data_IF_121857608862
#
_entry.id   IF_121857608862
#
_cell.length_a   1.000
_cell.length_b   1.000
_cell.length_c   1.000
_cell.angle_alpha   90.00
_cell.angle_beta   90.00
_cell.angle_gamma   90.00
#
_symmetry.space_group_name_H-M   'P 1'
#
loop_
_entity.id
_entity.type
_entity.pdbx_description
1 polymer ?
#
# COMPACT_ATOMS: atom_id res chain seq x y z
N UNK A 1 -24.45 6.21 -6.60
CA UNK A 1 -24.72 7.38 -5.16
C UNK A 1 -23.46 6.53 -4.81
N UNK A 2 -22.34 7.85 -4.78
CA UNK A 2 -21.24 7.23 -4.07
C UNK A 2 -20.98 8.46 -2.84
N UNK A 3 -20.86 8.61 -1.99
CA UNK A 3 -20.38 9.69 -0.64
C UNK A 3 -19.48 9.69 0.03
N UNK A 4 -18.74 10.91 0.68
CA UNK A 4 -17.80 11.23 1.07
C UNK A 4 -18.35 11.76 2.77
N UNK A 5 -17.73 11.46 3.76
CA UNK A 5 -17.95 12.08 5.19
C UNK A 5 -16.98 12.36 5.66
N UNK A 6 -16.82 13.64 6.03
CA UNK A 6 -15.32 14.44 7.00
C UNK A 6 -16.27 14.95 8.21
N UNK A 7 -15.33 14.84 9.01
CA UNK A 7 -15.49 15.53 10.49
C UNK A 7 -14.53 16.76 10.76
N UNK A 8 -14.52 17.84 11.20
CA UNK A 8 -13.88 18.89 11.70
C UNK A 8 -14.15 19.58 13.04
N UNK A 9 -13.29 19.38 13.72
CA UNK A 9 -13.06 20.63 15.12
C UNK A 9 -12.85 21.56 14.69
N UNK A 10 -13.28 22.66 15.68
CA UNK A 10 -13.00 23.97 15.49
C UNK A 10 -13.49 24.83 16.48
N UNK A 11 -11.84 24.64 17.34
CA UNK A 11 -11.79 25.51 18.46
C UNK A 11 -11.81 26.88 18.52
N UNK A 12 -12.15 27.69 17.40
CA UNK A 12 -12.13 29.04 17.00
C UNK A 12 -13.44 29.78 17.26
N UNK A 13 -13.40 30.58 17.68
CA UNK A 13 -14.35 31.18 18.34
C UNK A 13 -15.69 31.78 17.31
N UNK A 14 -14.59 32.14 15.75
CA UNK A 14 -14.82 32.63 14.50
C UNK A 14 -15.81 32.00 13.55
N UNK A 15 -15.65 30.84 13.32
CA UNK A 15 -16.72 29.61 12.97
C UNK A 15 -17.23 28.71 13.36
N UNK A 16 -18.07 29.01 14.49
CA UNK A 16 -18.97 28.72 14.78
C UNK A 16 -20.64 28.59 14.53
N UNK A 17 -20.37 29.05 13.15
CA UNK A 17 -21.82 28.80 12.63
C UNK A 17 -21.77 28.28 11.12
N UNK A 18 -22.67 27.26 10.79
CA UNK A 18 -22.66 26.52 9.50
C UNK A 18 -21.89 27.34 8.33
N UNK A 19 -22.37 29.10 8.31
CA UNK A 19 -22.50 29.97 7.22
C UNK A 19 -21.11 30.50 7.48
N UNK A 20 -20.45 30.63 8.43
CA UNK A 20 -19.14 30.92 8.84
C UNK A 20 -17.77 30.10 7.93
N UNK A 21 -18.56 28.62 8.20
CA UNK A 21 -18.01 27.48 7.67
C UNK A 21 -17.72 27.21 6.21
N UNK A 22 -19.16 27.92 5.76
CA UNK A 22 -19.25 27.90 4.45
C UNK A 22 -18.50 28.46 3.31
N UNK A 23 -18.43 30.00 4.41
CA UNK A 23 -17.87 31.57 3.72
C UNK A 23 -16.13 31.08 3.84
N UNK A 24 -15.72 30.29 4.68
CA UNK A 24 -14.54 29.79 4.78
C UNK A 24 -13.78 29.05 3.24
N UNK A 25 -14.78 28.09 3.10
CA UNK A 25 -14.59 26.86 1.89
C UNK A 25 -14.43 27.71 0.83
N UNK A 26 -15.44 28.67 0.56
CA UNK A 26 -15.65 29.68 -0.52
C UNK A 26 -14.80 30.66 -0.69
N UNK A 27 -13.12 30.80 0.47
CA UNK A 27 -12.46 31.69 0.25
C UNK A 27 -11.53 31.15 -1.18
N UNK A 28 -11.74 30.15 -1.39
CA UNK A 28 -11.54 29.62 -3.25
C UNK A 28 -12.07 29.85 -3.71
N UNK A 29 -12.00 30.43 -5.24
CA UNK A 29 -12.89 31.25 -6.01
C UNK A 29 -13.03 30.20 -6.57
N UNK A 30 -12.98 29.11 -7.29
CA UNK A 30 -12.81 28.23 -7.78
C UNK A 30 -14.18 26.72 -7.17
N UNK A 31 -14.52 27.10 -5.78
CA UNK A 31 -15.40 26.46 -4.89
C UNK A 31 -16.79 27.23 -4.43
N UNK A 32 -17.81 26.67 -5.04
CA UNK A 32 -19.17 27.83 -5.00
C UNK A 32 -19.93 26.71 -4.03
N UNK A 33 -20.84 27.03 -2.79
CA UNK A 33 -21.24 26.51 -1.99
C UNK A 33 -22.47 26.76 -2.13
N UNK A 34 -23.65 26.45 -2.94
CA UNK A 34 -25.38 26.94 -2.71
C UNK A 34 -25.85 26.09 -1.54
N UNK A 35 -27.13 26.23 -1.42
CA UNK A 35 -27.81 25.89 -0.59
C UNK A 35 -27.33 24.44 -0.61
N UNK A 36 -27.53 23.36 -1.37
CA UNK A 36 -27.27 22.31 -1.45
C UNK A 36 -26.33 21.44 -2.13
N UNK A 37 -25.92 22.33 -3.03
CA UNK A 37 -24.88 21.95 -4.03
C UNK A 37 -23.39 22.44 -4.08
N UNK A 38 -22.72 21.70 -4.19
CA UNK A 38 -20.86 22.44 -3.96
C UNK A 38 -20.70 22.35 -5.80
N UNK A 39 -20.16 23.36 -6.45
CA UNK A 39 -19.67 23.18 -7.60
C UNK A 39 -18.33 24.04 -7.38
N UNK A 40 -17.60 22.94 -8.07
CA UNK A 40 -16.63 23.30 -8.43
C UNK A 40 -15.67 22.89 -10.04
N UNK A 41 -15.82 24.49 -10.62
CA UNK A 41 -15.19 24.79 -12.25
C UNK A 41 -16.96 24.33 -12.42
N UNK A 42 -17.19 23.21 -13.86
CA UNK A 42 -18.28 23.17 -14.38
C UNK A 42 -19.39 22.18 -13.83
N UNK A 43 -18.47 21.51 -12.75
CA UNK A 43 -19.00 20.30 -11.88
C UNK A 43 -19.61 20.74 -10.83
N UNK A 44 -21.28 19.91 -10.34
CA UNK A 44 -21.71 20.18 -9.09
C UNK A 44 -22.10 18.93 -8.39
N UNK A 45 -22.19 19.10 -7.13
CA UNK A 45 -21.81 17.91 -6.46
C UNK A 45 -23.26 18.45 -5.29
N UNK A 46 -24.10 17.57 -4.58
CA UNK A 46 -24.74 17.51 -3.77
C UNK A 46 -23.62 17.58 -1.98
N UNK A 47 -24.71 18.57 -1.58
CA UNK A 47 -23.56 18.38 0.05
C UNK A 47 -24.58 18.49 1.31
N UNK A 48 -24.25 18.14 2.67
CA UNK A 48 -24.79 18.33 3.53
C UNK A 48 -23.93 19.11 4.63
N UNK A 49 -24.41 19.56 6.02
CA UNK A 49 -23.10 19.88 6.65
C UNK A 49 -24.51 20.21 7.98
N UNK A 50 -23.59 19.42 8.95
CA UNK A 50 -24.42 19.25 10.12
C UNK A 50 -23.48 19.95 10.97
N UNK A 51 -24.03 20.55 11.75
CA UNK A 51 -22.71 21.15 13.06
C UNK A 51 -23.36 20.30 14.38
N UNK A 52 -22.54 20.27 15.50
CA UNK A 52 -22.65 19.60 16.85
C UNK A 52 -22.25 20.65 17.76
N UNK A 53 -21.59 19.92 18.99
CA UNK A 53 -20.95 20.55 20.06
C UNK A 53 -20.39 19.14 20.63
N UNK A 54 -19.06 19.77 20.98
CA UNK A 54 -17.81 18.55 22.20
C UNK A 54 -18.43 18.88 23.48
N UNK A 55 -18.99 17.67 24.28
CA UNK A 55 -19.68 18.24 25.39
C UNK A 55 -18.57 17.71 26.32
N UNK A 56 -17.48 17.53 25.81
CA UNK A 56 -16.85 16.71 27.06
C UNK A 56 -14.79 17.80 26.63
N UNK A 57 -14.30 18.25 27.35
CA UNK A 57 -12.97 19.56 27.56
C UNK A 57 -13.75 20.96 26.99
N UNK A 58 -13.19 21.72 26.52
CA UNK A 58 -13.40 23.01 26.09
C UNK A 58 -14.31 22.93 24.88
N UNK A 59 -15.41 23.78 25.13
CA UNK A 59 -16.78 23.74 24.37
C UNK A 59 -16.17 24.16 22.88
N UNK A 60 -15.95 22.93 22.28
CA UNK A 60 -15.88 23.56 20.90
C UNK A 60 -16.64 22.71 19.94
N UNK A 61 -16.83 23.55 19.03
CA UNK A 61 -17.68 23.16 17.79
C UNK A 61 -16.95 22.12 16.66
N UNK A 62 -18.10 21.22 16.06
CA UNK A 62 -17.80 20.34 15.21
C UNK A 62 -18.60 20.46 14.20
N UNK A 63 -18.17 20.27 12.54
CA UNK A 63 -19.09 20.12 11.65
C UNK A 63 -18.85 18.52 10.86
N UNK A 64 -20.02 18.25 10.47
CA UNK A 64 -19.79 16.84 10.24
C UNK A 64 -20.47 17.35 8.44
N UNK A 65 -19.53 17.38 7.65
CA UNK A 65 -19.72 17.30 6.26
C UNK A 65 -20.11 16.15 5.51
N UNK A 66 -20.77 15.98 4.52
CA UNK A 66 -21.35 15.13 3.50
C UNK A 66 -21.59 15.40 2.44
N UNK A 67 -20.80 14.39 1.33
CA UNK A 67 -20.40 14.87 -0.16
C UNK A 67 -21.12 13.55 -0.89
N UNK A 68 -21.76 14.10 -1.77
CA UNK A 68 -22.43 12.92 -2.67
C UNK A 68 -22.24 12.78 -4.52
N UNK A 69 -21.75 12.10 -4.82
CA UNK A 69 -21.94 12.26 -6.59
C UNK A 69 -22.28 10.67 -6.66
N UNK A 70 -23.57 11.01 -7.63
CA UNK A 70 -24.76 10.33 -7.91
C UNK A 70 -23.59 8.98 -9.52
N UNK A 71 -23.18 9.96 -10.36
CA UNK A 71 -22.45 9.07 -11.29
C UNK A 71 -21.35 8.70 -11.00
N UNK A 72 -21.02 7.22 -11.61
CA UNK A 72 -19.72 6.69 -11.21
C UNK A 72 -18.73 7.08 -12.21
N UNK A 73 -19.07 7.96 -13.11
CA UNK A 73 -18.26 8.38 -14.59
C UNK A 73 -17.72 9.71 -14.10
N UNK A 74 -18.09 10.34 -12.82
CA UNK A 74 -17.75 11.91 -12.43
C UNK A 74 -16.93 11.86 -10.99
N UNK A 75 -16.64 10.83 -10.93
CA UNK A 75 -15.61 10.02 -9.06
C UNK A 75 -14.51 10.66 -9.71
N UNK A 76 -13.24 11.13 -10.85
CA UNK A 76 -12.62 11.37 -10.73
C UNK A 76 -12.67 12.71 -10.50
N UNK A 77 -14.13 13.70 -11.17
CA UNK A 77 -13.60 15.46 -11.01
C UNK A 77 -14.01 15.07 -9.28
N UNK A 78 -14.99 14.75 -9.02
CA UNK A 78 -15.38 14.34 -7.42
C UNK A 78 -14.19 14.63 -6.13
N UNK A 79 -13.34 13.66 -6.81
CA UNK A 79 -12.35 13.43 -5.86
C UNK A 79 -11.51 14.75 -6.18
N UNK A 80 -11.40 15.47 -6.98
CA UNK A 80 -10.58 16.73 -7.14
C UNK A 80 -11.32 17.54 -6.33
N UNK A 81 -12.51 17.82 -6.64
CA UNK A 81 -13.60 18.38 -5.93
C UNK A 81 -13.22 18.45 -4.40
N UNK A 82 -13.32 17.15 -3.86
CA UNK A 82 -13.00 16.85 -2.24
C UNK A 82 -11.90 17.26 -2.10
N UNK A 83 -10.65 16.77 -2.59
CA UNK A 83 -9.51 17.66 -2.58
C UNK A 83 -9.20 19.07 -2.45
N UNK A 84 -9.98 19.87 -3.33
CA UNK A 84 -10.25 21.09 -2.77
C UNK A 84 -10.77 21.53 -1.52
N UNK A 85 -11.45 20.99 -1.14
CA UNK A 85 -12.03 21.25 -0.04
C UNK A 85 -11.51 21.05 0.97
N UNK A 86 -10.77 19.82 1.23
CA UNK A 86 -9.61 19.56 2.13
C UNK A 86 -8.57 20.37 2.28
N UNK A 87 -8.18 20.88 1.47
CA UNK A 87 -7.46 21.81 1.21
C UNK A 87 -7.53 23.16 2.03
N UNK A 88 -9.01 23.58 1.68
CA UNK A 88 -9.52 24.98 2.75
C UNK A 88 -9.85 24.09 4.03
N UNK A 89 -10.30 22.85 3.95
CA UNK A 89 -10.41 22.24 5.78
C UNK A 89 -9.26 22.82 6.47
N UNK A 90 -7.99 21.88 5.73
CA UNK A 90 -6.85 22.16 6.31
C UNK A 90 -6.12 23.40 6.98
N UNK A 91 -6.58 24.57 6.21
CA UNK A 91 -6.55 25.66 6.65
C UNK A 91 -6.97 26.25 8.08
N UNK A 92 -8.31 25.98 8.26
CA UNK A 92 -9.11 25.70 9.71
C UNK A 92 -8.99 25.17 10.68
N UNK A 93 -8.76 23.77 10.51
CA UNK A 93 -8.06 22.90 11.46
C UNK A 93 -7.21 22.26 10.62
N UNK A 94 -5.90 21.86 10.96
CA UNK A 94 -4.62 20.98 10.44
C UNK A 94 -5.23 19.31 9.82
N UNK A 95 -6.28 18.92 11.23
CA UNK A 95 -6.80 17.69 11.14
C UNK A 95 -8.31 17.75 11.17
N UNK A 96 -8.84 16.84 10.10
CA UNK A 96 -10.03 16.50 9.84
C UNK A 96 -9.91 15.29 9.62
N UNK A 97 -11.06 14.50 10.21
CA UNK A 97 -11.15 13.12 10.28
C UNK A 97 -12.21 12.57 9.17
N UNK A 98 -11.70 11.18 7.68
CA UNK A 98 -12.73 10.56 7.34
C UNK A 98 -13.45 9.57 7.63
N UNK A 99 -15.02 9.76 7.67
CA UNK A 99 -15.76 9.19 8.31
C UNK A 99 -16.29 7.90 7.75
N UNK A 100 -16.00 8.63 5.99
CA UNK A 100 -16.57 7.49 5.19
C UNK A 100 -15.95 8.07 4.00
N UNK A 101 -15.71 7.02 3.26
CA UNK A 101 -15.00 7.39 1.84
C UNK A 101 -14.81 6.19 0.66
N UNK A 102 -16.34 6.70 -0.14
CA UNK A 102 -16.54 5.30 -1.04
C UNK A 102 -15.71 5.73 -2.47
N UNK A 103 -14.98 7.32 -2.26
CA UNK A 103 -14.11 7.08 -4.00
C UNK A 103 -12.55 6.38 -3.44
N UNK A 104 -12.13 6.12 -2.07
CA UNK A 104 -11.40 5.12 -2.02
C UNK A 104 -12.01 3.32 -2.10
N UNK A 105 -12.87 3.35 -1.61
CA UNK A 105 -13.62 2.24 -2.08
C UNK A 105 -13.86 1.99 -3.40
N UNK A 106 -14.16 2.71 -4.49
CA UNK A 106 -14.34 2.61 -5.48
C UNK A 106 -13.05 2.33 -6.32
N UNK A 107 -11.85 2.72 -6.36
CA UNK A 107 -10.93 2.60 -6.72
C UNK A 107 -10.23 1.23 -6.20
N UNK A 108 -10.55 0.67 -4.76
CA UNK A 108 -9.76 -0.36 -4.29
C UNK A 108 -10.61 -1.64 -4.88
N UNK A 109 -11.69 -1.61 -5.23
CA UNK A 109 -12.73 -2.46 -6.12
C UNK A 109 -11.88 -2.58 -7.73
N UNK A 110 -11.81 -1.39 -8.06
CA UNK A 110 -10.99 -1.83 -9.60
C UNK A 110 -9.57 -1.93 -9.39
N UNK A 111 -8.81 -1.64 -8.16
CA UNK A 111 -7.36 -1.99 -8.14
C UNK A 111 -7.45 -3.12 -7.89
N UNK A 112 -8.38 -3.86 -7.15
CA UNK A 112 -7.89 -5.29 -6.34
C UNK A 112 -7.94 -6.05 -7.34
N UNK A 113 -9.04 -6.50 -8.12
CA UNK A 113 -8.70 -6.67 -9.55
C UNK A 113 -7.55 -6.86 -10.06
N UNK A 114 -6.58 -6.24 -10.37
CA UNK A 114 -5.49 -6.24 -11.30
C UNK A 114 -4.21 -6.84 -10.07
N UNK A 115 -4.72 -6.31 -8.91
CA UNK A 115 -3.28 -6.42 -7.56
C UNK A 115 -3.27 -8.30 -7.70
N UNK A 116 -5.18 -8.56 -7.83
CA UNK A 116 -4.85 -10.04 -6.97
C UNK A 116 -4.70 -10.96 -8.83
N UNK A 117 -4.83 -10.19 -10.12
CA UNK A 117 -4.54 -10.95 -10.91
C UNK A 117 -2.58 -11.01 -10.98
N UNK A 118 -2.09 -9.79 -10.53
CA UNK A 118 -0.52 -10.18 -10.39
C UNK A 118 0.38 -10.21 -9.18
N UNK A 119 -0.61 -10.87 -8.41
CA UNK A 119 -0.51 -11.71 -7.24
C UNK A 119 -0.19 -13.16 -7.56
N UNK A 120 -1.59 -13.45 -8.07
CA UNK A 120 -1.31 -15.22 -9.04
C UNK A 120 -0.53 -15.19 -10.01
N UNK A 121 0.09 -14.34 -11.14
CA UNK A 121 1.02 -14.23 -12.16
C UNK A 121 2.29 -14.71 -11.01
N UNK A 122 2.76 -13.89 -10.08
CA UNK A 122 4.20 -14.02 -9.32
C UNK A 122 3.78 -15.02 -8.54
N UNK A 123 2.88 -16.01 -7.80
CA UNK A 123 2.83 -17.16 -7.32
C UNK A 123 3.13 -18.29 -8.12
N UNK A 124 2.11 -17.80 -9.25
CA UNK A 124 2.85 -18.93 -10.85
C UNK A 124 3.77 -19.19 -10.74
N UNK A 125 4.58 -17.93 -11.17
CA UNK A 125 6.12 -17.83 -11.56
C UNK A 125 6.91 -18.62 -9.93
N UNK A 126 6.77 -18.14 -8.93
CA UNK A 126 7.68 -18.51 -8.41
C UNK A 126 7.50 -20.23 -8.14
N UNK A 127 5.99 -20.94 -8.09
CA UNK A 127 6.21 -21.78 -7.55
C UNK A 127 6.33 -22.85 -9.01
N UNK A 128 6.38 -22.49 -10.53
CA UNK A 128 7.03 -23.40 -11.30
C UNK A 128 8.62 -23.00 -11.50
N UNK A 129 9.06 -22.07 -10.99
CA UNK A 129 10.54 -21.90 -10.79
C UNK A 129 11.12 -22.37 -10.11
N UNK A 130 10.42 -22.58 -8.77
CA UNK A 130 11.06 -23.43 -7.62
C UNK A 130 11.00 -24.77 -7.91
N UNK A 131 9.99 -25.29 -8.20
CA UNK A 131 9.67 -26.96 -8.78
C UNK A 131 10.23 -27.32 -9.72
N UNK A 132 10.49 -26.43 -11.05
CA UNK A 132 11.36 -26.90 -12.11
C UNK A 132 12.82 -26.99 -11.69
N UNK A 133 13.32 -25.97 -11.12
CA UNK A 133 14.63 -26.03 -11.21
C UNK A 133 15.22 -26.19 -9.77
N UNK A 134 14.88 -26.68 -8.84
CA UNK A 134 14.95 -26.87 -7.64
C UNK A 134 14.18 -28.23 -6.98
N UNK A 135 13.17 -28.71 -7.62
CA UNK A 135 12.95 -30.04 -7.21
C UNK A 135 11.73 -29.82 -6.04
N UNK A 136 11.26 -31.24 -5.62
CA UNK A 136 10.01 -31.68 -4.75
C UNK A 136 10.42 -31.07 -3.48
N UNK A 137 11.33 -30.64 -2.69
CA UNK A 137 12.15 -30.53 -1.40
C UNK A 137 12.65 -29.47 -0.98
N UNK A 138 12.31 -28.56 -2.07
CA UNK A 138 13.14 -26.95 -2.07
C UNK A 138 12.63 -26.33 -1.09
N UNK A 139 11.13 -26.63 0.18
CA UNK A 139 10.49 -26.23 1.06
C UNK A 139 11.54 -26.10 1.98
N UNK A 140 12.35 -26.64 2.50
CA UNK A 140 13.28 -26.95 3.86
C UNK A 140 14.40 -26.41 3.86
N UNK A 141 14.92 -26.47 2.76
CA UNK A 141 16.55 -25.54 2.61
C UNK A 141 16.67 -24.53 2.03
N UNK A 142 15.78 -24.19 0.99
CA UNK A 142 16.15 -22.90 -0.17
C UNK A 142 14.88 -22.11 0.41
N UNK A 143 14.72 -21.79 1.28
CA UNK A 143 13.29 -20.81 1.60
C UNK A 143 14.33 -19.42 2.43
N UNK A 144 13.86 -18.26 2.11
CA UNK A 144 14.85 -17.26 2.90
C UNK A 144 14.51 -17.44 4.59
N UNK A 145 15.13 -16.64 5.38
CA UNK A 145 14.91 -16.92 6.95
C UNK A 145 13.85 -15.96 6.99
N UNK A 146 13.74 -14.60 6.04
CA UNK A 146 12.65 -13.78 6.43
C UNK A 146 11.26 -14.14 5.96
N UNK A 147 10.79 -15.12 5.29
CA UNK A 147 9.98 -16.10 4.77
C UNK A 147 9.23 -17.03 5.62
N UNK A 148 10.28 -17.65 6.23
CA UNK A 148 10.22 -19.34 7.19
C UNK A 148 9.42 -18.66 8.28
N UNK A 149 9.80 -17.58 9.34
CA UNK A 149 8.99 -16.46 10.11
C UNK A 149 7.34 -16.47 10.01
N UNK A 150 7.04 -16.68 8.72
CA UNK A 150 5.79 -16.52 7.89
C UNK A 150 5.27 -17.83 7.65
N UNK A 151 5.30 -18.61 7.50
CA UNK A 151 5.22 -19.73 7.03
C UNK A 151 4.95 -20.74 8.51
N UNK A 152 3.34 -21.24 8.44
CA UNK A 152 3.17 -22.30 9.11
C UNK A 152 3.81 -23.88 8.98
N UNK A 153 4.86 -24.22 9.54
CA UNK A 153 5.27 -25.46 8.63
C UNK A 153 4.53 -26.55 9.30
N UNK A 154 3.57 -26.16 10.49
CA UNK A 154 2.69 -27.84 10.68
C UNK A 154 1.35 -27.79 9.92
N UNK A 155 1.34 -27.23 8.60
CA UNK A 155 0.89 -27.10 7.95
C UNK A 155 1.57 -27.84 6.19
N UNK A 156 1.83 -28.95 6.47
CA UNK A 156 2.62 -29.73 5.22
C UNK A 156 1.53 -29.02 3.77
N UNK A 157 1.41 -28.07 3.55
CA UNK A 157 0.55 -27.66 2.28
C UNK A 157 1.73 -27.47 1.28
N UNK A 158 1.34 -28.31 0.21
CA UNK A 158 2.51 -28.15 -0.96
C UNK A 158 2.29 -26.71 -1.49
N UNK A 159 0.84 -26.00 -1.27
CA UNK A 159 0.56 -24.36 -2.03
C UNK A 159 0.59 -23.33 -1.02
N UNK A 160 1.51 -23.69 0.37
CA UNK A 160 2.18 -23.09 1.09
C UNK A 160 2.23 -21.62 0.51
N UNK A 161 2.88 -21.43 -1.06
CA UNK A 161 2.97 -20.24 -1.12
C UNK A 161 2.23 -19.29 -1.45
N UNK A 162 0.13 -19.98 -1.12
CA UNK A 162 -0.75 -19.24 -1.20
C UNK A 162 -1.40 -18.63 -0.17
N UNK A 163 -0.66 -19.44 0.69
CA UNK A 163 -1.03 -18.54 2.35
C UNK A 163 0.39 -17.95 2.86
N UNK A 164 0.56 -17.34 1.91
CA UNK A 164 2.57 -16.21 2.55
C UNK A 164 1.45 -14.51 1.47
N UNK A 165 1.58 -13.52 2.54
CA UNK A 165 1.50 -12.66 2.12
C UNK A 165 1.96 -11.94 0.99
N UNK A 166 1.62 -11.52 0.01
CA UNK A 166 2.07 -10.90 -1.36
C UNK A 166 3.61 -9.94 -1.16
N UNK A 167 3.46 -9.13 0.09
CA UNK A 167 4.62 -8.47 0.20
C UNK A 167 5.94 -9.56 0.15
N UNK A 168 5.74 -10.69 1.11
CA UNK A 168 6.43 -11.53 1.33
C UNK A 168 7.29 -12.22 -0.03
N UNK A 169 6.24 -12.27 -0.90
CA UNK A 169 6.76 -13.21 -1.95
C UNK A 169 8.08 -12.35 -2.36
N UNK A 170 8.24 -10.64 -2.42
CA UNK A 170 9.16 -10.13 -2.96
C UNK A 170 10.38 -10.88 -2.31
N UNK A 171 10.35 -10.90 -1.10
CA UNK A 171 11.75 -11.63 -0.25
C UNK A 171 12.14 -13.03 -0.98
N UNK A 172 11.39 -13.98 -1.46
CA UNK A 172 11.73 -14.98 -2.00
C UNK A 172 12.60 -14.91 -3.63
N UNK A 173 12.66 -13.60 -3.93
CA UNK A 173 13.10 -13.12 -5.36
C UNK A 173 14.77 -12.71 -4.75
N UNK A 174 14.48 -11.40 -3.77
CA UNK A 174 15.82 -10.52 -4.02
C UNK A 174 16.21 -10.75 -2.56
N UNK A 175 15.37 -11.40 -1.12
CA UNK A 175 16.50 -11.80 -0.54
C UNK A 175 17.71 -13.33 -0.65
N UNK A 176 18.66 -12.23 0.01
CA UNK A 176 20.01 -13.06 0.39
C UNK A 176 20.23 -13.99 1.50
N UNK A 177 18.94 -13.96 2.13
CA UNK A 177 19.25 -14.10 3.21
C UNK A 177 18.55 -16.12 3.64
N UNK A 178 19.10 -16.78 2.61
CA UNK A 178 19.33 -17.99 2.67
C UNK A 178 19.84 -18.86 4.11
N UNK A 179 19.77 -19.92 4.36
CA UNK A 179 20.17 -20.45 6.06
C UNK A 179 21.65 -21.24 5.95
N UNK A 180 22.02 -21.56 4.41
CA UNK A 180 22.64 -22.55 4.03
C UNK A 180 24.27 -22.12 3.62
N UNK A 181 24.00 -20.93 3.95
CA UNK A 181 24.82 -19.46 2.85
C UNK A 181 26.36 -19.39 4.24
N UNK A 182 25.91 -19.18 5.29
CA UNK A 182 26.85 -18.30 6.20
C UNK A 182 27.67 -19.33 7.00
N UNK A 183 26.87 -20.58 7.62
CA UNK A 183 27.39 -21.89 8.37
C UNK A 183 28.56 -22.60 7.01
N UNK A 184 27.97 -22.29 5.85
CA UNK A 184 28.42 -23.49 5.08
C UNK A 184 30.19 -22.77 4.62
N UNK A 185 29.84 -21.17 4.59
CA UNK A 185 31.30 -20.67 4.05
C UNK A 185 32.15 -20.42 5.32
N UNK A 186 31.64 -20.43 6.50
CA UNK A 186 32.32 -20.25 7.87
C UNK A 186 33.10 -21.89 8.15
N UNK A 187 32.56 -22.85 7.92
CA UNK A 187 32.73 -24.26 8.19
C UNK A 187 34.18 -24.73 7.08
N UNK A 188 34.04 -23.98 5.80
CA UNK A 188 34.81 -24.38 4.71
C UNK A 188 36.36 -23.46 5.01
N UNK A 189 36.18 -21.83 5.64
CA UNK A 189 37.05 -21.13 6.03
C UNK A 189 38.07 -21.94 7.33
N UNK A 190 37.18 -22.36 8.18
CA UNK A 190 37.88 -22.99 9.67
C UNK A 190 38.66 -24.71 8.99
N UNK A 191 38.48 -25.10 8.09
CA UNK A 191 38.48 -26.29 7.53
C UNK A 191 39.87 -26.31 6.70
N UNK A 192 40.31 -25.30 6.15
CA UNK A 192 41.35 -24.83 5.57
C UNK A 192 42.85 -24.83 6.06
N UNK A 193 43.50 -26.12 5.34
CA UNK A 193 44.49 -25.73 6.31
C UNK A 193 46.07 -24.32 5.24
N UNK A 194 45.45 -24.25 4.68
CA UNK A 194 46.08 -23.09 3.66
C UNK A 194 45.24 -22.31 2.60
N UNK A 195 46.23 -21.18 2.58
CA UNK A 195 45.16 -20.15 1.28
C UNK A 195 45.32 -21.13 0.09
N UNK A 196 46.09 -22.02 -0.44
CA UNK A 196 46.34 -22.15 -1.31
C UNK A 196 45.48 -22.93 -2.04
N UNK A 197 44.85 -24.46 -0.50
CA UNK A 197 43.85 -24.67 -0.73
C UNK A 197 42.46 -24.55 -1.27
N UNK A 198 42.41 -23.10 -1.07
CA UNK A 198 40.72 -22.50 -1.24
C UNK A 198 40.42 -22.41 -2.89
N UNK A 199 39.74 -23.48 -3.25
CA UNK A 199 39.05 -23.39 -4.44
C UNK A 199 38.42 -21.53 -4.06
N UNK A 200 38.72 -20.92 -5.02
CA UNK A 200 37.64 -19.52 -4.96
C UNK A 200 36.64 -19.79 -5.62
N UNK A 201 36.49 -20.06 -6.57
CA UNK A 201 34.85 -20.67 -7.92
C UNK A 201 34.07 -21.00 -6.37
N UNK A 202 34.72 -22.31 -5.66
CA UNK A 202 33.72 -22.79 -4.51
C UNK A 202 33.34 -21.98 -3.21
N UNK A 203 34.20 -21.20 -2.99
CA UNK A 203 33.81 -20.04 -2.54
C UNK A 203 32.49 -18.79 -2.67
N UNK A 204 32.75 -18.71 -4.05
CA UNK A 204 31.75 -17.67 -4.81
C UNK A 204 30.33 -18.46 -4.85
N UNK A 205 30.76 -19.68 -5.00
CA UNK A 205 29.42 -20.40 -4.95
C UNK A 205 28.41 -20.43 -3.51
N UNK A 206 29.08 -20.24 -2.84
CA UNK A 206 28.91 -20.28 -1.40
C UNK A 206 28.20 -19.10 -0.59
N UNK A 207 28.80 -17.83 -1.56
CA UNK A 207 28.40 -16.59 -1.29
C UNK A 207 26.92 -16.45 -1.34
N UNK A 208 26.09 -15.46 -0.64
CA UNK A 208 24.61 -15.36 -0.27
C UNK A 208 24.28 -14.83 -1.49
N UNK A 209 23.62 -14.67 -2.75
CA UNK A 209 23.27 -14.43 -4.13
C UNK A 209 21.68 -14.62 -3.91
N UNK A 210 20.75 -13.62 -4.49
CA UNK A 210 19.24 -13.71 -4.14
C UNK A 210 18.91 -14.45 -5.78
N UNK A 211 17.61 -15.01 -5.33
CA UNK A 211 17.17 -15.64 -6.68
C UNK A 211 17.31 -15.05 -7.76
N UNK A 212 16.79 -13.30 -7.69
CA UNK A 212 16.48 -12.61 -8.87
C UNK A 212 17.84 -12.60 -9.62
N UNK A 213 18.87 -12.36 -9.19
CA UNK A 213 20.44 -12.57 -9.64
C UNK A 213 21.11 -13.33 -9.99
N UNK A 214 20.58 -14.54 -9.60
CA UNK A 214 21.14 -15.45 -10.06
C UNK A 214 20.16 -16.93 -11.32
N UNK A 215 19.00 -15.99 -11.55
CA UNK A 215 18.12 -16.99 -12.47
C UNK A 215 17.39 -16.12 -13.29
N UNK A 216 16.95 -14.56 -12.50
CA UNK A 216 16.13 -14.20 -13.48
C UNK A 216 16.82 -12.55 -13.68
N UNK A 217 17.77 -12.20 -13.42
CA UNK A 217 18.43 -10.88 -13.94
C UNK A 217 19.09 -11.14 -15.37
N UNK A 218 19.73 -12.30 -15.82
CA UNK A 218 20.47 -12.68 -17.36
C UNK A 218 19.11 -12.85 -18.12
N UNK A 219 17.96 -13.43 -17.96
CA UNK A 219 16.82 -13.29 -18.99
C UNK A 219 16.02 -12.21 -18.76
N UNK A 220 15.52 -11.34 -18.06
CA UNK A 220 14.69 -10.62 -18.01
C UNK A 220 15.25 -8.90 -18.63
N UNK A 221 15.13 -8.96 -20.13
CA UNK A 221 15.02 -7.38 -20.22
C UNK A 221 14.52 -6.25 -19.76
N UNK A 222 14.66 -5.95 -18.10
CA UNK A 222 13.83 -4.60 -17.52
C UNK A 222 15.03 -3.52 -18.03
N UNK A 223 14.00 -2.51 -19.07
CA UNK A 223 14.57 -1.02 -18.89
C UNK A 223 14.41 -0.35 -17.58
N UNK A 224 15.38 -0.02 -16.79
CA UNK A 224 15.38 0.15 -15.89
C UNK A 224 15.63 2.02 -15.35
N UNK A 225 14.04 2.04 -15.30
CA UNK A 225 13.38 3.16 -15.20
C UNK A 225 12.54 3.57 -13.87
N UNK A 226 12.09 2.20 -13.75
CA UNK A 226 10.97 1.66 -12.38
C UNK A 226 11.17 0.70 -11.67
N UNK A 227 12.57 0.50 -11.29
CA UNK A 227 12.80 -0.57 -10.49
C UNK A 227 13.83 -0.03 -8.87
N UNK A 228 13.95 1.65 -9.13
CA UNK A 228 14.33 1.99 -7.67
C UNK A 228 13.56 2.85 -7.15
#
# INVERSE_FOLDING_TARGET
MYKVEYLIVVDKVNTTTVQSLKNLIQSDDEINLTKTQLKVGENSFEYEITKGFIFTGDKSTYFHLKFYCEESSKIEEFSIALRKVRGRLSMINKTHFTLWDDVSMYYSTKAYNKIYHIENLMRKLLTKFMLVNLGMDWTSERIPIDVKSSINFNNKDVNFLNNIDFIKLSDFLFSENYPSHKESVIKKLTQAKDFTSLDINEIKSLLPESNWSKYFASIVECEGAALV
#
